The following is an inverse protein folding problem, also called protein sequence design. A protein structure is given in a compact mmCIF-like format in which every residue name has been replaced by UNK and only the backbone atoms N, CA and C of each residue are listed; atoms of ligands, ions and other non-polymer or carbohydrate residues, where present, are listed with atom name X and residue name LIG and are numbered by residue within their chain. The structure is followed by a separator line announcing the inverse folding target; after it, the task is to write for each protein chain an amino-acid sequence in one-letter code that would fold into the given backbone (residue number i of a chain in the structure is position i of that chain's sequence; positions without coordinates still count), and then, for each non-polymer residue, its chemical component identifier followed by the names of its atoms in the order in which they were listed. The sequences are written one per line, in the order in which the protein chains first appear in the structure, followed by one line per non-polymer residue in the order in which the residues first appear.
data_IF_751053818174
#
_entry.id   IF_751053818174
#
_cell.length_a   1.000
_cell.length_b   1.000
_cell.length_c   1.000
_cell.angle_alpha   90.00
_cell.angle_beta   90.00
_cell.angle_gamma   90.00
#
_symmetry.space_group_name_H-M   'P 1'
#
loop_
_entity.id
_entity.type
_entity.pdbx_description
1 polymer ?
#
# COMPACT_ATOMS: atom_id res chain seq x y z
N UNK A 1 23.72 1.90 -7.07
CA UNK A 1 23.98 3.23 -7.32
C UNK A 1 23.59 4.48 -5.98
N UNK A 2 22.06 3.81 -6.12
CA UNK A 2 21.44 4.80 -4.66
C UNK A 2 22.55 5.08 -3.07
N UNK A 3 23.06 4.02 -2.97
CA UNK A 3 23.69 4.05 -2.24
C UNK A 3 25.13 4.65 -1.91
N UNK A 4 25.51 4.66 -3.18
CA UNK A 4 26.79 5.46 -3.96
C UNK A 4 26.67 6.72 -3.75
N UNK A 5 25.42 7.14 -3.89
CA UNK A 5 25.25 9.08 -3.87
C UNK A 5 24.66 9.14 -2.35
N UNK A 6 24.17 8.53 -1.26
CA UNK A 6 23.97 8.61 -0.37
C UNK A 6 24.83 8.95 0.83
N UNK A 7 26.16 9.71 0.70
CA UNK A 7 26.91 9.41 1.47
C UNK A 7 27.28 9.56 3.10
N UNK A 8 25.72 10.16 3.21
CA UNK A 8 26.09 10.99 4.98
C UNK A 8 25.32 9.40 5.77
N UNK A 9 25.75 9.35 6.77
CA UNK A 9 25.23 7.91 7.92
C UNK A 9 24.19 7.97 8.42
N UNK A 10 23.30 9.88 8.08
CA UNK A 10 21.90 9.85 7.82
C UNK A 10 20.92 9.85 6.96
N UNK A 11 21.57 9.73 5.90
CA UNK A 11 20.56 9.61 4.40
C UNK A 11 19.58 8.61 4.31
N UNK A 12 18.49 9.34 4.06
CA UNK A 12 17.41 8.43 3.51
C UNK A 12 17.83 7.88 2.51
N UNK A 13 17.75 6.59 2.41
CA UNK A 13 18.24 5.59 0.96
C UNK A 13 17.03 5.90 0.28
N UNK A 14 15.61 5.63 0.59
CA UNK A 14 14.78 5.53 0.14
C UNK A 14 13.14 5.58 0.61
N UNK A 15 11.86 5.63 -0.14
CA UNK A 15 10.51 5.45 0.66
C UNK A 15 10.05 4.34 0.80
N UNK A 16 9.75 3.80 1.56
CA UNK A 16 8.28 2.60 0.97
C UNK A 16 6.89 2.96 1.39
N UNK A 17 5.88 2.24 0.29
CA UNK A 17 4.92 2.46 0.33
C UNK A 17 4.44 0.49 0.18
N UNK A 18 3.55 0.88 1.34
CA UNK A 18 3.24 -0.55 1.61
C UNK A 18 1.48 -1.07 1.24
N UNK A 19 1.00 -1.84 0.53
CA UNK A 19 -0.50 -1.63 0.09
C UNK A 19 -0.83 -3.24 0.15
N UNK A 20 -1.89 -2.88 0.79
CA UNK A 20 -2.85 -4.88 0.29
C UNK A 20 -3.81 -4.60 -1.14
N UNK A 21 -3.31 -5.79 -1.57
CA UNK A 21 -4.40 -6.24 -2.50
C UNK A 21 -5.37 -6.89 -2.68
N UNK A 22 -6.69 -6.49 -2.92
CA UNK A 22 -8.12 -7.75 -3.18
C UNK A 22 -7.68 -8.88 -3.38
N UNK A 23 -7.29 -9.51 -2.79
CA UNK A 23 -7.57 -11.24 -3.23
C UNK A 23 -8.56 -11.79 -4.31
N UNK A 24 -9.60 -11.18 -4.40
CA UNK A 24 -10.95 -11.47 -5.12
C UNK A 24 -9.97 -11.08 -7.10
N UNK A 25 -9.08 -10.29 -6.85
CA UNK A 25 -8.66 -10.28 -8.48
C UNK A 25 -8.07 -11.23 -8.61
N UNK A 26 -7.81 -11.73 -9.72
CA UNK A 26 -6.81 -12.96 -10.42
C UNK A 26 -5.73 -12.28 -10.34
N UNK A 27 -4.58 -13.13 -10.00
CA UNK A 27 -3.19 -12.73 -10.47
C UNK A 27 -2.64 -11.59 -11.46
N UNK A 28 -3.08 -11.77 -12.34
CA UNK A 28 -2.69 -10.85 -13.36
C UNK A 28 -2.80 -9.51 -13.06
N UNK A 29 -4.31 -9.46 -13.28
CA UNK A 29 -5.04 -8.52 -13.00
C UNK A 29 -4.67 -7.74 -11.83
N UNK A 30 -4.70 -8.20 -10.83
CA UNK A 30 -4.00 -7.57 -9.61
C UNK A 30 -2.40 -6.97 -9.75
N UNK A 31 -1.79 -7.66 -10.19
CA UNK A 31 -0.30 -6.96 -10.57
C UNK A 31 -0.23 -5.59 -11.45
N UNK A 32 -1.10 -6.39 -12.77
CA UNK A 32 -0.98 -4.80 -13.55
C UNK A 32 -1.93 -3.91 -12.62
N UNK A 33 -2.81 -4.07 -12.07
CA UNK A 33 -2.96 -3.06 -10.99
C UNK A 33 -2.38 -1.83 -10.29
N UNK A 34 -1.52 -3.00 -9.64
CA UNK A 34 -0.71 -2.50 -9.10
C UNK A 34 0.52 -1.32 -9.52
N UNK A 35 1.01 -2.18 -10.87
CA UNK A 35 1.77 -1.69 -11.75
C UNK A 35 1.24 -0.16 -12.24
N UNK A 36 -0.38 0.37 -12.43
CA UNK A 36 -0.83 0.87 -13.30
C UNK A 36 -0.86 2.23 -11.92
N UNK A 37 -1.24 1.42 -10.91
CA UNK A 37 -0.85 2.79 -9.71
C UNK A 37 0.26 3.28 -9.47
N UNK A 38 1.60 2.53 -9.95
CA UNK A 38 3.01 2.55 -9.20
C UNK A 38 3.13 3.85 -10.58
N UNK A 39 3.00 3.02 -11.87
CA UNK A 39 3.35 3.87 -13.28
C UNK A 39 2.62 5.31 -13.12
N UNK A 40 1.46 5.45 -12.47
CA UNK A 40 0.68 6.95 -12.49
C UNK A 40 1.14 7.98 -11.39
N UNK A 41 1.37 7.04 -10.00
CA UNK A 41 1.69 8.39 -8.74
C UNK A 41 2.98 8.23 -8.40
N UNK A 42 3.86 7.63 -9.36
CA UNK A 42 4.97 7.99 -8.87
C UNK A 42 6.42 7.69 -10.15
N UNK A 43 6.20 7.04 -10.84
CA UNK A 43 7.11 7.19 -12.29
C UNK A 43 6.73 8.23 -13.10
N UNK A 44 5.34 8.49 -12.74
CA UNK A 44 5.30 9.71 -14.25
C UNK A 44 6.36 11.12 -13.67
N UNK A 45 6.28 10.86 -12.11
CA UNK A 45 7.27 12.47 -11.72
C UNK A 45 8.17 11.84 -11.59
N UNK A 46 9.25 11.08 -12.27
CA UNK A 46 10.61 10.79 -12.11
C UNK A 46 11.20 9.56 -11.18
N UNK A 47 10.55 9.19 -9.84
CA UNK A 47 10.74 8.12 -9.53
C UNK A 47 11.63 7.15 -10.01
N UNK A 48 12.06 6.18 -9.24
CA UNK A 48 12.30 5.14 -9.83
C UNK A 48 11.53 4.04 -8.81
N UNK A 49 10.48 2.87 -9.11
CA UNK A 49 9.80 1.83 -7.84
C UNK A 49 10.25 0.51 -8.46
N UNK A 50 10.89 0.09 -7.11
CA UNK A 50 10.92 -1.14 -7.16
C UNK A 50 9.68 -2.33 -6.48
N UNK A 51 9.04 -3.07 -7.49
CA UNK A 51 8.04 -3.61 -6.42
C UNK A 51 8.23 -5.38 -6.16
N UNK A 52 7.91 -5.14 -4.88
CA UNK A 52 7.91 -6.64 -4.45
C UNK A 52 6.01 -7.41 -4.12
N UNK A 53 6.12 -8.15 -4.90
CA UNK A 53 4.34 -8.67 -4.62
C UNK A 53 4.70 -10.07 -3.81
N UNK A 54 3.84 -10.50 -2.15
CA UNK A 54 3.84 -10.88 -1.45
C UNK A 54 2.53 -11.73 -1.29
N UNK A 55 2.77 -13.09 -0.74
CA UNK A 55 1.13 -13.59 -0.54
C UNK A 55 0.31 -13.49 -1.75
N UNK A 56 0.64 -13.64 -2.92
CA UNK A 56 -0.49 -13.09 -4.20
C UNK A 56 -1.34 -14.79 -4.48
N UNK A 57 -1.03 -15.69 -3.26
CA UNK A 57 -1.80 -17.20 -3.25
C UNK A 57 -2.21 -17.04 -1.97
N UNK A 58 -2.17 -16.24 -0.91
CA UNK A 58 -3.08 -16.67 0.40
C UNK A 58 -3.74 -15.48 0.77
N UNK A 59 -4.12 -15.33 2.26
CA UNK A 59 -5.10 -14.52 2.81
C UNK A 59 -4.73 -13.45 3.12
N UNK A 60 -3.88 -12.75 2.58
CA UNK A 60 -3.21 -11.52 2.81
C UNK A 60 -2.28 -11.36 1.63
N UNK A 61 -2.46 -11.06 0.65
CA UNK A 61 -1.69 -10.46 -0.88
C UNK A 61 -1.31 -8.58 -0.21
N UNK A 62 -0.16 -8.63 -0.50
CA UNK A 62 0.34 -7.03 -0.57
C UNK A 62 1.78 -7.14 -1.40
N UNK A 63 1.81 -5.96 -1.35
CA UNK A 63 3.02 -4.71 -2.36
C UNK A 63 3.85 -4.35 -1.15
N UNK A 64 5.11 -4.87 -1.40
CA UNK A 64 6.18 -3.23 -1.22
C UNK A 64 6.77 -2.36 -2.35
N UNK A 65 6.73 -1.15 -2.20
CA UNK A 65 7.12 -0.34 -3.70
C UNK A 65 8.56 0.45 -2.64
N UNK A 66 9.34 0.28 -2.91
CA UNK A 66 10.62 0.94 -2.86
C UNK A 66 10.92 2.04 -3.61
N UNK A 67 10.67 3.38 -3.41
CA UNK A 67 10.64 4.46 -4.02
C UNK A 67 12.14 5.03 -4.03
N UNK A 68 12.66 5.64 -5.30
CA UNK A 68 13.80 6.40 -4.93
C UNK A 68 13.71 8.00 -4.28
N UNK A 69 14.55 8.42 -3.50
CA UNK A 69 14.13 9.96 -3.08
C UNK A 69 14.64 11.10 -3.83
N UNK A 70 15.21 10.60 -5.48
CA UNK A 70 15.94 11.56 -6.18
C UNK A 70 15.33 11.36 -7.56
N UNK A 71 14.83 12.12 -8.62
CA UNK A 71 14.62 12.04 -9.92
C UNK A 71 15.80 11.32 -10.69
N UNK A 72 15.10 10.73 -11.54
CA UNK A 72 15.97 10.13 -12.60
C UNK A 72 15.45 10.88 -14.24
N UNK A 73 16.91 11.69 -14.57
CA UNK A 73 16.43 11.80 -15.83
C UNK A 73 17.87 10.72 -16.94
N UNK A 74 18.18 11.82 -18.33
CA UNK A 74 19.20 11.56 -19.11
C UNK A 74 20.61 10.81 -18.46
N UNK A 75 21.02 12.31 -17.54
CA UNK A 75 22.27 12.24 -16.75
C UNK A 75 22.08 10.97 -16.23
N UNK A 76 21.11 10.35 -15.54
CA UNK A 76 21.22 9.70 -14.00
C UNK A 76 20.46 10.34 -12.75
N UNK A 77 20.94 9.94 -11.85
CA UNK A 77 20.35 10.49 -10.73
C UNK A 77 20.54 11.94 -10.25
N UNK A 78 19.53 12.81 -10.32
CA UNK A 78 19.26 14.17 -10.12
C UNK A 78 19.84 14.99 -8.51
N UNK A 79 18.88 16.01 -8.18
CA UNK A 79 18.84 16.35 -6.81
C UNK A 79 17.56 15.53 -6.09
N UNK A 80 17.65 15.93 -4.74
CA UNK A 80 16.74 14.97 -4.05
C UNK A 80 15.47 15.77 -4.46
N UNK A 81 14.36 15.41 -3.98
CA UNK A 81 13.07 16.22 -4.65
C UNK A 81 12.61 15.90 -3.45
N UNK A 82 12.10 16.98 -2.65
CA UNK A 82 11.87 17.49 -1.46
C UNK A 82 10.08 17.16 -0.93
N UNK A 83 9.73 17.30 -2.01
CA UNK A 83 7.99 17.58 -2.24
C UNK A 83 7.29 16.56 -1.84
N UNK A 84 8.04 15.30 -3.05
CA UNK A 84 7.91 13.86 -2.54
C UNK A 84 7.57 13.04 -0.82
N UNK A 85 8.17 13.88 -0.25
CA UNK A 85 7.92 13.65 1.18
C UNK A 85 6.80 14.75 1.98
N UNK A 86 6.37 15.38 1.02
CA UNK A 86 4.60 15.47 1.75
C UNK A 86 4.02 14.99 2.33
N UNK A 87 3.52 14.61 3.75
CA UNK A 87 2.59 13.95 4.28
C UNK A 87 1.13 14.30 3.53
N UNK A 88 1.25 15.29 2.77
CA UNK A 88 -0.51 15.45 2.32
C UNK A 88 -0.29 14.66 0.72
N UNK A 89 0.15 14.20 0.57
CA UNK A 89 0.19 12.94 -0.77
C UNK A 89 -0.26 11.91 -0.28
N UNK A 90 -0.05 10.93 1.07
CA UNK A 90 -0.58 10.31 1.51
C UNK A 90 -2.10 9.95 1.26
N UNK A 91 -2.41 11.38 1.78
CA UNK A 91 -4.34 10.51 1.09
C UNK A 91 -4.23 10.93 -0.47
N UNK A 92 -3.94 11.63 -1.60
CA UNK A 92 -3.88 11.76 -2.68
C UNK A 92 -3.70 9.80 -3.37
N UNK A 93 -2.46 9.43 -2.75
CA UNK A 93 -2.30 8.19 -3.18
C UNK A 93 -3.16 6.64 -2.46
N UNK A 94 -3.90 7.56 -1.40
CA UNK A 94 -4.60 6.37 -0.84
C UNK A 94 -6.08 6.24 -1.76
N UNK A 95 -5.98 7.75 -2.20
CA UNK A 95 -7.60 7.69 -2.97
C UNK A 95 -7.73 7.11 -4.27
N UNK A 96 -6.05 7.74 -5.09
CA UNK A 96 -5.37 7.12 -6.06
C UNK A 96 -5.49 5.37 -6.09
N UNK A 97 -5.27 5.06 -4.76
CA UNK A 97 -4.96 2.98 -5.06
C UNK A 97 -6.59 2.83 -4.94
N UNK A 98 -7.46 3.54 -3.97
CA UNK A 98 -9.02 2.76 -4.10
C UNK A 98 -9.79 2.75 -5.45
N UNK A 99 -9.02 3.99 -6.23
CA UNK A 99 -9.97 4.16 -7.41
C UNK A 99 -9.54 2.70 -8.47
N UNK A 100 -8.02 2.81 -8.23
CA UNK A 100 -7.21 1.45 -9.53
C UNK A 100 -7.85 -0.22 -8.70
N UNK A 101 -8.12 0.21 -7.50
CA UNK A 101 -8.67 -1.10 -6.96
C UNK A 101 -10.23 -1.83 -7.47
N UNK A 102 -10.77 -0.89 -6.86
CA UNK A 102 -12.14 -0.47 -7.30
C UNK A 102 -12.63 -0.52 -9.26
N UNK A 103 -11.93 -0.10 -9.86
CA UNK A 103 -12.31 -0.29 -11.06
C UNK A 103 -11.70 -1.86 -11.78
N UNK A 104 -10.74 -2.21 -10.99
CA UNK A 104 -9.92 -3.71 -10.90
C UNK A 104 -11.31 -4.46 -10.67
N UNK A 105 -12.01 -4.12 -9.61
CA UNK A 105 -12.93 -5.22 -8.90
C UNK A 105 -14.08 -5.17 -9.56
N UNK A 106 -14.72 -3.65 -10.36
CA UNK A 106 -15.87 -3.81 -11.07
C UNK A 106 -15.58 -4.30 -12.36
N UNK A 107 -14.67 -4.24 -12.77
CA UNK A 107 -13.96 -5.48 -14.17
C UNK A 107 -13.95 -7.21 -13.64
N UNK A 108 -13.71 -7.30 -12.99
CA UNK A 108 -13.78 -8.46 -12.21
C UNK A 108 -14.62 -9.24 -11.69
N UNK A 109 -16.21 -8.34 -11.76
CA UNK A 109 -17.25 -8.51 -11.95
C UNK A 109 -17.82 -8.43 -10.18
N UNK A 110 -16.85 -7.80 -9.67
CA UNK A 110 -17.24 -7.22 -7.92
C UNK A 110 -18.09 -6.38 -7.64
N UNK A 111 -18.97 -5.99 -7.06
CA UNK A 111 -20.03 -5.07 -6.36
C UNK A 111 -19.21 -4.01 -5.23
N UNK A 112 -18.20 -4.94 -4.71
CA UNK A 112 -17.39 -4.13 -3.44
C UNK A 112 -16.91 -3.17 -3.87
N UNK A 113 -16.72 -2.44 -3.23
CA UNK A 113 -15.64 -1.38 -3.40
C UNK A 113 -14.71 -0.61 -1.49
N UNK A 114 -13.66 -0.90 -2.40
CA UNK A 114 -12.61 -0.17 -0.93
C UNK A 114 -12.85 1.59 -0.56
N UNK A 115 -12.82 1.88 0.09
CA UNK A 115 -12.70 3.41 0.47
C UNK A 115 -11.41 3.81 1.27
N UNK A 116 -10.80 4.73 0.66
CA UNK A 116 -9.50 5.12 1.68
C UNK A 116 -10.04 5.85 2.85
N UNK A 117 -11.21 6.24 3.26
CA UNK A 117 -12.03 7.32 4.54
C UNK A 117 -12.48 5.94 5.36
N UNK A 118 -12.03 6.87 6.83
CA UNK A 118 -12.38 6.05 7.55
C UNK A 118 -13.70 6.00 7.28
N UNK A 119 -14.73 4.71 8.33
CA UNK A 119 -16.14 4.94 8.45
C UNK A 119 -16.59 6.48 8.76
N UNK A 120 -16.34 6.96 9.61
CA UNK A 120 -16.38 8.22 10.07
C UNK A 120 -16.67 9.61 8.69
N UNK A 121 -15.42 9.40 8.45
CA UNK A 121 -15.06 10.13 6.87
C UNK A 121 -16.50 9.38 5.56
N UNK A 122 -16.76 8.25 5.72
CA UNK A 122 -17.98 7.99 4.70
C UNK A 122 -19.47 8.71 5.69
N UNK A 123 -19.89 8.81 6.76
CA UNK A 123 -20.89 8.83 7.86
C UNK A 123 -21.44 7.54 7.88
N UNK A 124 -20.91 6.54 7.34
CA UNK A 124 -20.91 5.24 8.11
C UNK A 124 -21.09 5.15 9.81
N UNK A 125 -22.42 4.37 10.63
CA UNK A 125 -21.96 4.25 11.93
C UNK A 125 -21.83 3.10 12.05
N UNK A 126 -20.40 2.68 11.76
CA UNK A 126 -19.84 1.41 11.84
C UNK A 126 -18.30 1.81 12.71
N UNK A 127 -18.05 0.31 13.95
CA UNK A 127 -16.75 0.14 14.64
C UNK A 127 -15.84 0.00 13.49
N UNK A 128 -14.59 0.28 13.94
CA UNK A 128 -13.36 0.14 13.00
C UNK A 128 -13.41 -1.66 14.05
N UNK A 129 -12.90 -2.19 13.48
CA UNK A 129 -11.99 -3.54 13.93
C UNK A 129 -10.41 -3.24 14.79
N UNK A 130 -10.00 -3.66 15.81
CA UNK A 130 -8.93 -3.46 15.84
C UNK A 130 -7.80 -4.02 15.20
N UNK A 131 -6.46 -4.05 15.11
CA UNK A 131 -6.10 -4.77 14.64
C UNK A 131 -4.91 -5.92 15.57
N UNK A 132 -5.34 -6.93 15.14
CA UNK A 132 -4.39 -8.02 16.29
C UNK A 132 -2.96 -7.98 16.82
N UNK A 133 -2.35 -8.16 15.46
CA UNK A 133 -1.08 -7.73 15.42
C UNK A 133 -0.32 -9.28 15.62
N UNK A 134 0.24 -9.71 14.95
CA UNK A 134 1.43 -11.18 14.88
C UNK A 134 1.00 -12.26 16.06
N UNK A 135 1.16 -11.70 16.82
CA UNK A 135 1.51 -12.33 18.17
C UNK A 135 -0.38 -13.56 18.53
N UNK A 136 -1.21 -11.89 18.86
CA UNK A 136 -2.61 -12.11 19.17
C UNK A 136 -3.09 -13.07 17.88
N UNK A 137 -2.61 -12.89 16.46
CA UNK A 137 -3.69 -13.83 15.18
C UNK A 137 -3.30 -15.38 15.87
N UNK A 138 -1.48 -15.68 15.93
CA UNK A 138 -1.16 -16.76 16.23
C UNK A 138 -1.83 -17.23 17.37
N UNK A 139 -2.06 -16.75 18.49
CA UNK A 139 -2.79 -17.25 19.18
C UNK A 139 -4.37 -17.60 18.94
N UNK A 140 -5.30 -16.97 18.52
CA UNK A 140 -6.52 -17.29 17.70
C UNK A 140 -6.57 -18.51 16.86
N UNK A 141 -5.37 -18.48 16.14
CA UNK A 141 -5.65 -19.43 14.81
C UNK A 141 -5.53 -20.85 15.48
N UNK A 142 -4.51 -20.71 16.96
CA UNK A 142 -4.37 -21.78 17.54
C UNK A 142 -6.06 -22.42 18.83
N UNK A 143 -6.72 -21.52 18.91
CA UNK A 143 -7.92 -21.27 19.27
C UNK A 143 -7.60 -20.87 20.85
N UNK A 144 -6.81 -20.32 21.14
CA UNK A 144 -6.54 -19.48 22.55
C UNK A 144 -6.99 -17.70 22.17
N UNK A 145 -8.23 -17.86 23.03
CA UNK A 145 -8.81 -16.13 22.63
C UNK A 145 -8.03 -15.35 22.87
N UNK A 146 -8.37 -13.78 22.45
CA UNK A 146 -7.35 -12.91 23.14
C UNK A 146 -8.19 -12.01 23.00
N UNK A 147 -8.21 -10.88 24.14
CA UNK A 147 -8.76 -9.62 23.98
C UNK A 147 -9.27 -9.06 23.17
N UNK A 148 -7.96 -8.82 22.29
CA UNK A 148 -8.78 -7.98 20.88
C UNK A 148 -9.29 -8.59 19.82
N UNK A 149 -8.88 -9.62 20.08
CA UNK A 149 -9.89 -10.43 19.12
C UNK A 149 -11.63 -10.72 19.60
N UNK A 150 -11.78 -10.74 20.88
CA UNK A 150 -13.16 -10.80 21.34
C UNK A 150 -13.67 -9.25 20.68
N UNK A 151 -13.19 -8.18 21.15
CA UNK A 151 -13.31 -6.95 20.84
C UNK A 151 -13.75 -6.76 19.08
N UNK A 152 -12.92 -7.57 18.93
CA UNK A 152 -13.50 -7.73 17.23
C UNK A 152 -14.51 -8.64 16.96
N UNK A 153 -14.88 -9.50 17.42
CA UNK A 153 -16.55 -10.52 17.46
C UNK A 153 -17.59 -9.72 17.70
N UNK A 154 -17.67 -8.59 18.71
CA UNK A 154 -18.68 -7.91 19.09
C UNK A 154 -18.70 -6.56 18.13
N UNK A 155 -17.99 -6.89 17.24
CA UNK A 155 -18.09 -5.50 16.46
C UNK A 155 -18.77 -5.98 15.28
#
# INVERSE_FOLDING_TARGET
AVEKAECRKNSQLAREIELAIPRELPQDAARETVLAFVRENFVSQGMIADVAFHHMDKTNPHAHIMLTTRAVGPAGFGGKVRDWNDRTHAEAWRASWADHANRALANAGYQEEIDHRSYERQGLEKTPGIHLGKSACAMETRGIETERGEQNRLI
#
